data_IF_408832958444
#
_entry.id   IF_408832958444
#
_cell.length_a   1.000
_cell.length_b   1.000
_cell.length_c   1.000
_cell.angle_alpha   90.00
_cell.angle_beta   90.00
_cell.angle_gamma   90.00
#
_symmetry.space_group_name_H-M   'P 1'
#
loop_
_entity.id
_entity.type
_entity.pdbx_description
1 polymer ?
#
# COMPACT_ATOMS: atom_id res chain seq x y z
N UNK A 1 89.14 74.78 -15.40
CA UNK A 1 87.85 73.74 -15.16
C UNK A 1 86.35 74.36 -15.13
N UNK A 2 86.45 75.83 -15.25
CA UNK A 2 85.35 76.27 -15.46
C UNK A 2 84.79 76.52 -16.40
N UNK A 3 85.84 76.52 -17.49
CA UNK A 3 84.91 76.89 -18.74
C UNK A 3 84.85 75.31 -19.71
N UNK A 4 85.52 74.16 -19.24
CA UNK A 4 84.47 73.10 -19.75
C UNK A 4 83.48 72.25 -19.13
N UNK A 5 83.02 72.95 -17.65
CA UNK A 5 81.79 72.59 -16.86
C UNK A 5 81.08 73.56 -18.15
N UNK A 6 81.01 75.02 -18.29
CA UNK A 6 80.20 75.36 -19.35
C UNK A 6 79.52 74.90 -20.68
N UNK A 7 80.76 74.13 -21.17
CA UNK A 7 80.38 73.63 -22.33
C UNK A 7 79.41 72.10 -22.30
N UNK A 8 79.94 71.29 -20.90
CA UNK A 8 78.85 70.22 -20.48
C UNK A 8 77.86 70.43 -20.25
N UNK A 9 77.31 71.54 -19.64
CA UNK A 9 76.06 71.88 -19.13
C UNK A 9 75.81 72.56 -20.72
N UNK A 10 75.74 72.94 -21.13
CA UNK A 10 75.35 73.36 -22.32
C UNK A 10 74.99 72.35 -23.40
N UNK A 11 76.00 71.47 -23.48
CA UNK A 11 75.79 69.98 -24.21
C UNK A 11 74.38 69.89 -23.75
N UNK A 12 74.45 69.30 -22.40
CA UNK A 12 73.07 68.65 -22.12
C UNK A 12 71.87 69.37 -21.56
N UNK A 13 71.97 70.61 -21.89
CA UNK A 13 70.32 71.53 -22.09
C UNK A 13 69.92 71.11 -23.55
N UNK A 14 71.54 71.43 -24.55
CA UNK A 14 70.56 71.42 -25.80
C UNK A 14 70.40 69.41 -26.07
N UNK A 15 70.92 68.86 -25.31
CA UNK A 15 70.22 67.29 -25.56
C UNK A 15 68.95 66.94 -24.93
N UNK A 16 68.15 67.93 -23.61
CA UNK A 16 67.17 68.01 -23.33
C UNK A 16 66.32 69.20 -24.09
N UNK A 17 66.52 70.08 -25.00
CA UNK A 17 65.79 70.58 -25.86
C UNK A 17 65.36 69.97 -27.24
N UNK A 18 66.27 69.21 -27.64
CA UNK A 18 65.85 68.27 -29.11
C UNK A 18 64.94 67.27 -28.29
N UNK A 19 64.99 66.85 -27.37
CA UNK A 19 64.25 65.66 -26.74
C UNK A 19 62.68 66.29 -26.09
N UNK A 20 62.54 67.21 -25.90
CA UNK A 20 60.97 67.56 -25.69
C UNK A 20 60.26 68.37 -26.86
N UNK A 21 61.10 68.78 -28.00
CA UNK A 21 60.62 69.32 -28.99
C UNK A 21 60.12 68.30 -29.88
N UNK A 22 60.67 67.12 -30.06
CA UNK A 22 59.82 65.89 -30.82
C UNK A 22 59.17 65.38 -30.19
N UNK A 23 59.29 65.17 -28.52
CA UNK A 23 57.48 64.59 -28.06
C UNK A 23 56.45 65.25 -28.07
N UNK A 24 56.39 66.35 -28.38
CA UNK A 24 55.10 67.24 -28.89
C UNK A 24 54.63 67.37 -30.07
N UNK A 25 55.43 66.87 -30.99
CA UNK A 25 54.91 66.50 -32.24
C UNK A 25 54.32 65.05 -32.13
N UNK A 26 54.83 64.10 -31.18
CA UNK A 26 54.02 62.82 -31.73
C UNK A 26 52.95 62.70 -30.48
N UNK A 27 53.00 63.66 -29.53
CA UNK A 27 51.79 63.62 -28.74
C UNK A 27 50.57 64.01 -30.03
N UNK A 28 50.87 65.48 -30.38
CA UNK A 28 50.05 65.87 -31.50
C UNK A 28 49.46 65.02 -32.38
N UNK A 29 50.64 63.88 -33.12
CA UNK A 29 50.16 63.41 -33.84
C UNK A 29 49.47 61.90 -33.66
N UNK A 30 49.39 61.63 -32.14
CA UNK A 30 48.61 60.60 -31.28
C UNK A 30 47.35 60.91 -31.14
N UNK A 31 47.17 61.99 -30.75
CA UNK A 31 45.87 62.82 -30.59
C UNK A 31 45.28 63.19 -31.38
N UNK A 32 45.73 63.15 -32.88
CA UNK A 32 44.68 63.53 -34.24
C UNK A 32 44.77 61.97 -34.04
N UNK A 33 45.51 61.25 -34.01
CA UNK A 33 44.94 59.76 -34.59
C UNK A 33 44.09 58.98 -33.65
N UNK A 34 43.96 59.33 -32.48
CA UNK A 34 43.21 59.27 -31.61
C UNK A 34 41.57 59.73 -31.82
N UNK A 35 41.38 61.29 -32.28
CA UNK A 35 40.66 61.68 -32.55
C UNK A 35 39.78 61.28 -33.59
N UNK A 36 40.38 60.62 -34.85
CA UNK A 36 40.21 60.07 -35.96
C UNK A 36 39.64 58.61 -35.94
N UNK A 37 40.60 57.61 -34.79
CA UNK A 37 39.63 56.46 -34.72
C UNK A 37 38.40 56.85 -34.00
N UNK A 38 38.77 57.94 -32.62
CA UNK A 38 37.26 58.07 -31.76
C UNK A 38 35.90 58.71 -32.64
N UNK A 39 36.29 59.00 -33.86
CA UNK A 39 35.16 60.05 -35.07
C UNK A 39 34.77 58.65 -35.80
N UNK A 40 35.83 57.61 -36.25
CA UNK A 40 35.48 56.96 -36.82
C UNK A 40 34.46 55.67 -36.27
N UNK A 41 34.93 55.41 -34.80
CA UNK A 41 34.50 54.68 -34.01
C UNK A 41 32.96 54.98 -33.59
N UNK A 42 33.04 56.53 -33.43
CA UNK A 42 31.32 57.13 -33.27
C UNK A 42 30.30 56.86 -34.75
N UNK A 43 30.84 56.69 -35.67
CA UNK A 43 30.34 56.48 -37.04
C UNK A 43 29.77 54.70 -37.27
N UNK A 44 31.07 54.27 -36.74
CA UNK A 44 30.67 52.61 -36.66
C UNK A 44 29.22 52.26 -35.44
N UNK A 45 29.63 53.08 -34.50
CA UNK A 45 28.66 52.77 -33.37
C UNK A 45 27.23 52.63 -33.35
N UNK A 46 26.74 53.78 -34.75
CA UNK A 46 25.13 53.38 -35.15
C UNK A 46 24.74 51.92 -35.28
N UNK A 47 25.46 51.06 -36.63
CA UNK A 47 25.25 49.90 -36.68
C UNK A 47 25.04 49.11 -35.87
N UNK A 48 26.34 48.99 -34.56
CA UNK A 48 26.11 48.16 -33.27
C UNK A 48 25.10 48.85 -32.54
N UNK A 49 24.44 49.50 -32.37
CA UNK A 49 23.65 49.88 -31.33
C UNK A 49 22.20 49.18 -31.96
N UNK A 50 21.65 49.41 -32.99
CA UNK A 50 20.65 48.62 -33.71
C UNK A 50 21.05 47.32 -33.91
N UNK A 51 21.99 46.93 -33.92
CA UNK A 51 22.13 45.28 -33.82
C UNK A 51 22.12 44.94 -32.34
N UNK A 52 23.02 45.66 -31.22
CA UNK A 52 22.53 45.29 -29.85
C UNK A 52 21.15 45.40 -29.54
N UNK A 53 19.94 46.58 -29.65
CA UNK A 53 18.75 46.45 -29.68
C UNK A 53 18.18 45.57 -30.49
N UNK A 54 18.27 44.98 -31.81
CA UNK A 54 17.63 43.56 -32.52
C UNK A 54 17.99 42.51 -31.59
N UNK A 55 19.03 42.29 -31.02
CA UNK A 55 19.98 40.97 -29.89
C UNK A 55 19.20 41.25 -28.59
N UNK A 56 19.00 42.44 -28.10
CA UNK A 56 17.81 42.86 -26.37
C UNK A 56 16.64 42.55 -26.85
N UNK A 57 16.08 42.91 -27.54
CA UNK A 57 14.84 42.34 -27.76
C UNK A 57 14.21 40.70 -28.58
N UNK A 58 15.07 40.26 -29.02
CA UNK A 58 15.25 38.80 -29.34
C UNK A 58 15.98 38.17 -28.47
N UNK A 59 16.46 38.65 -27.26
CA UNK A 59 16.98 38.03 -26.19
C UNK A 59 15.91 37.86 -24.97
N UNK A 60 14.99 39.39 -24.62
CA UNK A 60 13.90 39.09 -24.13
C UNK A 60 12.56 38.29 -24.35
N UNK A 61 12.29 38.20 -25.95
CA UNK A 61 11.50 37.48 -26.84
C UNK A 61 11.65 35.44 -26.33
N UNK A 62 13.29 35.27 -26.20
CA UNK A 62 13.63 34.05 -26.01
C UNK A 62 13.19 33.55 -24.52
N UNK A 63 14.16 34.80 -23.32
CA UNK A 63 13.40 34.42 -21.94
C UNK A 63 12.24 34.66 -21.67
N UNK A 64 11.57 35.33 -22.21
CA UNK A 64 10.07 35.39 -21.85
C UNK A 64 9.24 34.01 -22.51
N UNK A 65 9.38 33.27 -23.65
CA UNK A 65 9.29 32.00 -23.91
C UNK A 65 9.82 30.87 -23.26
N UNK A 66 11.26 31.06 -22.33
CA UNK A 66 12.08 29.87 -21.61
C UNK A 66 11.17 30.05 -20.52
N UNK A 67 10.83 30.58 -20.13
CA UNK A 67 9.71 31.69 -18.50
C UNK A 67 8.36 30.87 -18.36
N UNK A 68 7.86 31.27 -19.80
CA UNK A 68 6.28 30.42 -20.05
C UNK A 68 6.61 29.16 -20.45
N UNK A 69 7.52 28.34 -20.59
CA UNK A 69 7.50 26.94 -20.91
C UNK A 69 8.12 26.49 -19.88
N UNK A 70 8.91 26.90 -18.83
CA UNK A 70 9.56 26.11 -17.47
C UNK A 70 8.10 26.22 -17.12
N UNK A 71 7.00 27.24 -16.44
CA UNK A 71 6.05 27.50 -15.73
C UNK A 71 5.23 26.20 -16.47
N UNK A 72 4.70 26.34 -17.15
CA UNK A 72 4.14 24.95 -18.32
C UNK A 72 4.50 23.82 -18.07
N UNK A 73 5.57 23.43 -18.11
CA UNK A 73 6.46 22.42 -17.92
C UNK A 73 6.15 22.02 -16.10
N UNK A 74 6.28 22.98 -14.90
CA UNK A 74 5.98 22.73 -13.65
C UNK A 74 4.38 22.26 -13.18
N UNK A 75 3.95 23.10 -14.33
CA UNK A 75 1.98 22.87 -13.92
C UNK A 75 1.85 21.33 -14.54
N UNK A 76 2.48 21.03 -15.78
CA UNK A 76 1.82 19.32 -16.37
C UNK A 76 2.74 18.35 -14.94
N UNK A 77 3.76 18.71 -14.67
CA UNK A 77 4.97 17.89 -13.91
C UNK A 77 3.49 17.81 -12.68
N UNK A 78 3.15 18.85 -12.24
CA UNK A 78 2.28 18.92 -11.52
C UNK A 78 1.14 18.13 -11.25
N UNK A 79 0.38 18.25 -12.51
CA UNK A 79 -0.65 17.21 -12.93
C UNK A 79 -0.68 15.86 -12.78
N UNK A 80 0.82 15.29 -14.06
CA UNK A 80 1.09 14.05 -13.88
C UNK A 80 1.29 13.19 -12.20
N UNK A 81 2.15 14.32 -11.03
CA UNK A 81 1.88 13.56 -9.75
C UNK A 81 0.89 13.42 -9.20
N UNK A 82 -0.25 14.23 -9.45
CA UNK A 82 -1.84 14.50 -8.75
C UNK A 82 -2.23 12.92 -9.09
N UNK A 83 -2.26 13.10 -10.67
CA UNK A 83 -2.60 11.86 -11.28
C UNK A 83 -2.45 10.65 -10.97
N UNK A 84 -0.86 10.54 -10.88
CA UNK A 84 -0.18 9.47 -10.05
C UNK A 84 -0.79 9.17 -8.56
N UNK A 85 -1.03 9.99 -7.90
CA UNK A 85 -1.20 9.63 -6.65
C UNK A 85 -2.71 9.27 -6.41
N UNK A 86 -3.85 9.60 -7.60
CA UNK A 86 -5.03 9.20 -7.57
C UNK A 86 -4.74 7.75 -8.13
N UNK A 87 -4.15 7.59 -8.68
CA UNK A 87 -4.11 6.03 -9.54
C UNK A 87 -3.40 4.92 -8.44
N UNK A 88 -2.32 5.41 -7.69
CA UNK A 88 -2.00 4.89 -6.74
C UNK A 88 -3.16 4.36 -5.69
N UNK A 89 -3.74 5.88 -5.43
CA UNK A 89 -5.15 4.99 -4.40
C UNK A 89 -6.15 4.45 -4.52
N UNK A 90 -6.26 4.72 -5.77
CA UNK A 90 -7.60 3.73 -6.66
C UNK A 90 -6.83 1.86 -6.86
N UNK A 91 -5.50 2.01 -7.28
CA UNK A 91 -4.70 0.33 -6.82
C UNK A 91 -4.97 0.15 -5.70
N UNK A 92 -4.68 0.87 -4.37
CA UNK A 92 -4.45 0.30 -3.06
C UNK A 92 -5.79 -0.08 -2.99
N UNK A 93 -6.69 0.62 -3.40
CA UNK A 93 -8.40 0.20 -3.18
C UNK A 93 -8.68 -0.94 -3.75
N UNK A 94 -8.47 -1.52 -5.03
CA UNK A 94 -8.48 -2.71 -5.82
C UNK A 94 -7.89 -3.54 -5.34
N UNK A 95 -6.91 -3.76 -4.50
CA UNK A 95 -6.10 -4.56 -3.60
C UNK A 95 -6.57 -4.59 -2.80
N UNK A 96 -7.29 -4.31 -1.91
CA UNK A 96 -7.99 -4.23 -0.66
C UNK A 96 -9.39 -4.96 -0.65
N UNK A 97 -9.96 -4.92 -2.01
CA UNK A 97 -11.21 -5.56 -2.28
C UNK A 97 -10.65 -6.74 -2.96
N UNK A 98 -9.54 -6.81 -3.87
CA UNK A 98 -9.31 -8.20 -4.02
C UNK A 98 -8.64 -9.34 -2.71
N UNK A 99 -7.85 -8.53 -1.82
CA UNK A 99 -7.36 -8.93 -0.28
C UNK A 99 -8.96 -9.99 0.61
N UNK A 100 -9.77 -8.79 -0.03
CA UNK A 100 -11.43 -8.84 0.89
C UNK A 100 -12.18 -10.51 0.40
N UNK A 101 -12.09 -9.95 -0.92
CA UNK A 101 -12.64 -11.11 -2.08
C UNK A 101 -12.11 -12.49 -1.35
N UNK A 102 -11.11 -12.47 -1.65
CA UNK A 102 -9.88 -13.87 -1.15
C UNK A 102 -10.30 -14.10 0.13
N UNK A 103 -10.66 -13.20 1.08
CA UNK A 103 -10.99 -13.92 2.12
C UNK A 103 -12.39 -14.69 2.57
N UNK A 104 -12.95 -14.25 1.53
CA UNK A 104 -14.34 -14.33 1.88
C UNK A 104 -14.60 -15.85 0.73
N UNK A 105 -13.53 -16.08 -0.10
CA UNK A 105 -13.69 -17.06 -0.53
C UNK A 105 -13.46 -18.22 0.16
N UNK A 106 -12.54 -18.02 1.19
CA UNK A 106 -12.30 -19.44 1.94
C UNK A 106 -13.60 -19.92 2.43
N UNK A 107 -14.89 -19.21 3.03
CA UNK A 107 -15.62 -19.34 3.58
C UNK A 107 -16.95 -19.63 2.74
N UNK A 108 -16.75 -19.28 1.46
CA UNK A 108 -17.82 -19.78 0.68
C UNK A 108 -18.49 -21.51 0.14
N UNK A 109 -16.53 -21.96 -0.24
CA UNK A 109 -16.81 -23.81 -0.48
C UNK A 109 -17.11 -24.34 0.87
N UNK A 110 -16.95 -23.81 1.88
CA UNK A 110 -17.36 -24.84 3.27
C UNK A 110 -18.73 -24.88 3.62
N UNK A 111 -19.35 -23.32 3.48
CA UNK A 111 -20.66 -23.67 3.16
C UNK A 111 -21.89 -24.37 2.52
N UNK A 112 -21.26 -24.72 1.78
CA UNK A 112 -21.83 -24.93 0.32
C UNK A 112 -21.84 -26.60 0.47
N UNK A 113 -20.45 -27.23 1.13
CA UNK A 113 -20.68 -28.56 1.41
C UNK A 113 -21.26 -28.99 2.68
N UNK A 114 -21.14 -28.06 3.46
CA UNK A 114 -21.90 -28.28 4.55
C UNK A 114 -23.92 -28.45 4.52
N UNK A 115 -23.76 -27.52 3.30
CA UNK A 115 -25.51 -28.13 3.39
C UNK A 115 -25.51 -29.31 2.52
N UNK A 116 -25.67 -30.00 1.87
CA UNK A 116 -25.86 -31.13 1.16
C UNK A 116 -25.25 -31.61 2.24
N UNK A 117 -24.48 -32.09 3.40
CA UNK A 117 -24.42 -33.25 4.08
C UNK A 117 -25.88 -32.65 5.42
N UNK A 118 -25.65 -32.02 5.30
CA UNK A 118 -27.14 -32.33 6.25
C UNK A 118 -28.32 -32.05 5.98
N UNK A 119 -28.58 -31.89 4.87
CA UNK A 119 -29.93 -32.12 3.30
C UNK A 119 -29.62 -33.68 3.69
N UNK A 120 -28.72 -34.30 3.58
CA UNK A 120 -29.10 -35.94 3.24
C UNK A 120 -29.21 -36.47 4.91
N UNK A 121 -28.40 -35.79 5.79
CA UNK A 121 -28.67 -36.48 7.20
C UNK A 121 -30.32 -36.46 7.55
N UNK A 122 -30.76 -35.20 7.54
CA UNK A 122 -32.12 -34.49 7.54
C UNK A 122 -32.92 -35.38 6.99
N UNK A 123 -32.67 -35.89 5.64
CA UNK A 123 -33.66 -36.79 5.04
C UNK A 123 -33.45 -38.49 5.42
N UNK A 124 -32.37 -38.55 5.83
CA UNK A 124 -32.22 -40.32 6.66
C UNK A 124 -32.68 -40.05 7.84
N UNK A 125 -32.63 -39.05 8.59
CA UNK A 125 -33.42 -38.70 10.08
C UNK A 125 -34.73 -38.94 10.23
N UNK A 126 -35.21 -37.90 9.36
CA UNK A 126 -37.03 -38.08 9.11
C UNK A 126 -37.64 -39.64 9.02
N UNK A 127 -37.17 -39.89 8.14
CA UNK A 127 -38.28 -41.65 7.81
C UNK A 127 -37.88 -42.34 9.53
N UNK A 128 -36.33 -42.13 9.92
CA UNK A 128 -36.33 -43.01 11.07
C UNK A 128 -37.43 -42.32 12.58
N UNK A 129 -37.19 -41.12 12.16
CA UNK A 129 -38.03 -40.60 13.34
C UNK A 129 -39.73 -40.90 13.49
N UNK A 130 -39.96 -40.80 11.93
CA UNK A 130 -40.85 -41.47 11.72
C UNK A 130 -41.48 -42.99 12.47
N UNK A 131 -40.43 -43.74 11.97
CA UNK A 131 -40.61 -45.10 12.48
C UNK A 131 -41.03 -45.43 13.96
N UNK A 132 -39.81 -44.23 14.09
CA UNK A 132 -39.85 -44.27 15.88
C UNK A 132 -40.86 -44.29 16.76
N UNK A 133 -41.61 -43.13 15.97
CA UNK A 133 -43.21 -42.63 16.44
C UNK A 133 -43.86 -43.24 16.36
N UNK A 134 -44.18 -44.09 15.16
CA UNK A 134 -45.16 -45.13 14.65
C UNK A 134 -44.93 -46.28 15.57
N UNK A 135 -43.96 -47.02 16.01
CA UNK A 135 -43.69 -47.64 16.70
C UNK A 135 -43.96 -47.60 18.44
N UNK A 136 -43.70 -46.17 18.62
CA UNK A 136 -44.36 -45.84 20.14
C UNK A 136 -45.80 -45.97 20.49
N UNK A 137 -46.18 -45.38 18.88
CA UNK A 137 -47.65 -45.59 19.29
C UNK A 137 -48.34 -46.72 19.20
N UNK A 138 -47.80 -47.73 17.92
CA UNK A 138 -47.98 -48.84 18.22
C UNK A 138 -48.27 -49.83 19.48
N UNK A 139 -47.09 -49.60 20.23
CA UNK A 139 -46.53 -50.00 21.24
C UNK A 139 -47.61 -49.87 22.59
N UNK A 140 -47.84 -48.56 22.98
CA UNK A 140 -48.82 -47.80 23.90
C UNK A 140 -50.12 -48.47 23.44
N UNK A 141 -50.68 -48.41 21.98
CA UNK A 141 -52.13 -49.19 21.47
C UNK A 141 -52.08 -50.44 22.19
N UNK A 142 -51.07 -51.09 21.76
CA UNK A 142 -50.77 -53.02 21.95
C UNK A 142 -50.75 -53.34 23.61
N UNK A 143 -50.28 -51.64 24.38
CA UNK A 143 -49.99 -52.09 26.08
C UNK A 143 -51.46 -51.76 26.34
N UNK A 144 -52.15 -50.78 25.95
CA UNK A 144 -53.23 -50.40 26.57
C UNK A 144 -54.37 -51.29 26.29
N UNK A 145 -54.50 -52.00 25.24
CA UNK A 145 -55.38 -53.66 24.33
C UNK A 145 -54.98 -54.61 25.10
N UNK A 146 -53.83 -54.83 25.60
CA UNK A 146 -53.67 -56.09 26.42
C UNK A 146 -54.04 -55.48 27.72
N UNK A 147 -54.12 -54.50 28.60
CA UNK A 147 -54.12 -54.23 29.86
C UNK A 147 -54.81 -54.28 29.85
N UNK A 148 -56.20 -53.72 28.68
CA UNK A 148 -57.63 -53.83 28.80
C UNK A 148 -58.41 -55.31 29.18
N UNK A 149 -58.21 -55.97 28.16
CA UNK A 149 -58.21 -57.34 27.85
C UNK A 149 -57.84 -58.02 29.11
N UNK A 150 -56.47 -57.78 29.84
CA UNK A 150 -56.36 -58.62 31.02
C UNK A 150 -56.76 -57.78 32.20
N UNK A 151 -57.01 -57.11 32.29
CA UNK A 151 -57.82 -56.18 33.47
C UNK A 151 -58.99 -56.81 33.75
N UNK A 152 -60.16 -56.54 32.38
CA UNK A 152 -61.55 -57.22 32.36
C UNK A 152 -61.21 -58.84 32.30
N UNK A 153 -60.50 -59.39 32.07
CA UNK A 153 -60.40 -60.97 32.29
C UNK A 153 -59.66 -60.94 33.63
N UNK A 154 -59.63 -60.20 34.46
CA UNK A 154 -59.02 -59.88 35.96
C UNK A 154 -60.09 -59.52 36.58
N UNK A 155 -61.49 -58.93 36.02
CA UNK A 155 -62.46 -58.11 36.73
C UNK A 155 -63.43 -59.11 37.10
N UNK A 156 -63.45 -60.04 35.58
CA UNK A 156 -64.57 -61.25 35.61
C UNK A 156 -64.13 -62.34 35.86
N UNK A 157 -63.18 -62.65 36.71
CA UNK A 157 -62.37 -63.84 37.54
C UNK A 157 -62.73 -64.09 38.85
N UNK A 158 -63.75 -64.85 39.52
CA UNK A 158 -63.68 -65.20 40.59
C UNK A 158 -62.87 -65.28 41.54
N UNK A 159 -61.60 -65.21 41.50
CA UNK A 159 -60.24 -64.91 42.37
C UNK A 159 -59.63 -63.93 41.77
N UNK A 160 -59.89 -62.70 42.63
CA UNK A 160 -58.80 -61.25 41.82
C UNK A 160 -57.63 -61.17 42.49
N UNK A 161 -56.79 -61.40 41.88
CA UNK A 161 -54.92 -61.16 42.60
C UNK A 161 -54.48 -60.27 42.06
N UNK A 162 -55.08 -58.59 42.46
CA UNK A 162 -54.49 -57.36 42.42
C UNK A 162 -52.69 -57.52 43.12
N UNK A 163 -52.10 -57.54 41.76
CA UNK A 163 -50.86 -56.63 41.84
C UNK A 163 -49.94 -57.70 41.03
N UNK A 164 -48.96 -57.68 40.67
CA UNK A 164 -47.90 -58.10 39.63
C UNK A 164 -46.44 -57.63 40.31
N UNK A 165 -45.66 -58.07 41.42
CA UNK A 165 -44.66 -58.29 41.62
C UNK A 165 -43.54 -57.84 40.53
N UNK A 166 -43.29 -56.59 40.07
CA UNK A 166 -42.25 -56.33 39.72
C UNK A 166 -40.58 -56.19 40.55
N UNK A 167 -40.97 -55.79 41.78
CA UNK A 167 -39.98 -55.85 42.39
C UNK A 167 -38.98 -56.63 43.04
N UNK A 168 -39.28 -57.58 42.87
CA UNK A 168 -38.19 -58.90 43.23
C UNK A 168 -36.80 -59.14 42.31
N UNK A 169 -36.33 -58.66 41.08
CA UNK A 169 -35.85 -58.93 40.11
C UNK A 169 -34.41 -57.75 40.39
N UNK A 170 -34.28 -57.09 41.12
CA UNK A 170 -32.73 -56.50 41.48
C UNK A 170 -31.47 -57.11 43.07
N UNK A 171 -32.21 -57.72 43.59
CA UNK A 171 -31.07 -58.31 44.43
C UNK A 171 -30.99 -59.83 44.63
N UNK A 172 -30.76 -60.30 43.49
CA UNK A 172 -29.97 -61.77 43.49
C UNK A 172 -28.50 -61.81 42.66
N UNK A 173 -28.06 -61.02 42.72
CA UNK A 173 -26.36 -60.76 42.07
C UNK A 173 -26.00 -61.36 43.48
N UNK A 174 -25.30 -62.81 42.48
CA UNK A 174 -24.55 -63.63 43.00
C UNK A 174 -23.31 -63.70 43.51
N UNK A 175 -22.57 -63.51 44.58
CA UNK A 175 -21.47 -63.28 44.89
C UNK A 175 -20.50 -64.92 45.03
N UNK A 176 -19.52 -65.52 43.83
CA UNK A 176 -19.17 -66.33 43.94
C UNK A 176 -17.89 -66.92 42.34
N UNK A 177 -17.04 -66.16 42.75
CA UNK A 177 -16.16 -66.13 41.88
C UNK A 177 -14.34 -66.16 42.86
N UNK A 178 -14.15 -67.73 42.83
CA UNK A 178 -13.19 -68.65 43.26
C UNK A 178 -11.40 -67.57 43.75
N UNK A 179 -11.20 -68.16 44.54
CA UNK A 179 -9.66 -67.93 45.00
C UNK A 179 -8.70 -69.34 44.47
N UNK A 180 -7.52 -69.01 45.04
CA UNK A 180 -6.42 -68.07 45.10
C UNK A 180 -4.84 -68.89 44.09
N UNK A 181 -3.98 -68.98 45.36
CA UNK A 181 -2.48 -67.83 45.19
C UNK A 181 -1.27 -68.36 44.21
N UNK A 182 0.03 -68.20 44.01
CA UNK A 182 0.88 -67.10 45.40
C UNK A 182 1.21 -66.18 45.08
N UNK A 183 2.05 -65.09 45.84
CA UNK A 183 3.20 -65.65 46.32
C UNK A 183 3.66 -64.23 47.59
N UNK A 184 4.41 -64.70 48.83
CA UNK A 184 4.64 -63.09 49.78
C UNK A 184 5.81 -62.55 48.87
N UNK A 185 5.92 -61.90 48.66
CA UNK A 185 7.17 -60.68 48.99
C UNK A 185 7.11 -59.63 49.83
N UNK A 186 7.39 -58.90 50.67
CA UNK A 186 7.47 -57.43 51.33
C UNK A 186 8.16 -57.42 52.76
N UNK A 187 9.14 -58.03 53.10
CA UNK A 187 9.96 -57.90 54.29
C UNK A 187 9.93 -56.32 54.79
N UNK A 188 10.00 -56.46 56.20
CA UNK A 188 10.14 -55.23 56.95
C UNK A 188 12.01 -55.04 57.25
#
# INVERSE_FOLDING_TARGET
MIRERKIVSLIILLMQAMIGTACESEDQRLARLATEYADRQAEQGSQVIDLQQELMTGSRQLIEADSRARTEMIDLHREIQEERRSLDLRHEQLEAERRSIERNRFWAPYLIDLSRQLFLLVACLLPLMLCRHLLTLALKQGEEALIGEQLLEDIVSDDPVLIPSKATRLILEDPTELNPPPEKDAEN
#
